data_IF_781547574720
#
_entry.id   IF_781547574720
#
_cell.length_a   1.000
_cell.length_b   1.000
_cell.length_c   1.000
_cell.angle_alpha   90.00
_cell.angle_beta   90.00
_cell.angle_gamma   90.00
#
_symmetry.space_group_name_H-M   'P 1'
#
loop_
_entity.id
_entity.type
_entity.pdbx_description
1 polymer ?
#
# COMPACT_ATOMS: atom_id res chain seq x y z
N UNK A 1 -18.90 2.13 -8.22
CA UNK A 1 -18.74 2.08 -9.95
C UNK A 1 -17.79 3.73 -10.15
N UNK A 2 -16.99 3.97 -9.94
CA UNK A 2 -16.33 5.14 -10.37
C UNK A 2 -15.37 5.72 -9.91
N UNK A 3 -14.71 4.69 -10.71
CA UNK A 3 -12.69 4.61 -10.80
C UNK A 3 -12.47 3.74 -12.41
N UNK A 4 -12.98 3.95 -13.52
CA UNK A 4 -12.87 3.51 -14.77
C UNK A 4 -12.86 4.28 -16.11
N UNK A 5 -11.90 5.78 -16.08
CA UNK A 5 -11.75 6.22 -17.46
C UNK A 5 -11.06 7.13 -18.09
N UNK A 6 -9.60 7.35 -17.00
CA UNK A 6 -8.60 8.59 -17.24
C UNK A 6 -7.47 7.20 -18.06
N UNK A 7 -7.11 5.83 -17.73
CA UNK A 7 -6.35 5.26 -18.26
C UNK A 7 -6.18 5.15 -19.53
N UNK A 8 -7.80 4.84 -20.51
CA UNK A 8 -8.01 4.42 -21.45
C UNK A 8 -7.44 5.82 -22.74
N UNK A 9 -7.76 7.05 -22.18
CA UNK A 9 -7.65 8.14 -22.88
C UNK A 9 -6.34 8.34 -22.90
N UNK A 10 -5.60 7.92 -21.97
CA UNK A 10 -3.81 7.77 -22.30
C UNK A 10 -3.26 7.10 -23.70
N UNK A 11 -3.69 5.98 -23.77
CA UNK A 11 -3.22 5.44 -25.01
C UNK A 11 -3.82 5.84 -25.95
N UNK A 12 -4.67 6.73 -26.13
CA UNK A 12 -4.60 7.55 -27.94
C UNK A 12 -4.29 8.80 -27.81
N UNK A 13 -3.43 9.45 -26.86
CA UNK A 13 -2.58 10.57 -26.51
C UNK A 13 -0.91 10.40 -26.73
N UNK A 14 -0.96 9.15 -27.49
CA UNK A 14 0.72 8.37 -27.53
C UNK A 14 1.39 8.99 -28.40
N UNK A 15 1.11 9.75 -29.70
CA UNK A 15 1.36 10.10 -30.96
C UNK A 15 1.85 11.57 -30.95
N UNK A 16 1.39 12.43 -29.41
CA UNK A 16 2.38 13.79 -29.67
C UNK A 16 2.43 14.62 -28.51
N UNK A 17 3.25 13.56 -27.56
CA UNK A 17 3.91 13.89 -26.37
C UNK A 17 5.36 14.15 -26.35
N UNK A 18 5.83 15.25 -26.50
CA UNK A 18 6.99 15.53 -26.75
C UNK A 18 8.11 15.35 -25.38
N UNK A 19 9.12 15.18 -25.34
CA UNK A 19 10.32 13.89 -24.12
C UNK A 19 9.74 14.41 -22.65
N UNK A 20 9.65 16.05 -22.36
CA UNK A 20 9.22 16.33 -21.18
C UNK A 20 7.98 15.67 -20.36
N UNK A 21 6.89 15.33 -21.34
CA UNK A 21 5.67 14.88 -20.72
C UNK A 21 6.08 13.51 -20.15
N UNK A 22 6.72 12.53 -20.80
CA UNK A 22 6.94 10.96 -20.50
C UNK A 22 7.49 11.25 -19.53
N UNK A 23 8.95 12.30 -19.04
CA UNK A 23 9.85 12.11 -17.75
C UNK A 23 8.62 12.34 -16.46
N UNK A 24 7.97 13.38 -16.24
CA UNK A 24 6.55 14.05 -15.71
C UNK A 24 6.03 12.70 -15.10
N UNK A 25 5.37 11.54 -15.86
CA UNK A 25 4.28 10.36 -15.72
C UNK A 25 5.37 9.20 -15.32
N UNK A 26 6.39 9.26 -15.18
CA UNK A 26 7.61 8.48 -14.95
C UNK A 26 7.86 8.67 -13.30
N UNK A 27 8.13 9.37 -12.96
CA UNK A 27 8.56 10.67 -11.86
C UNK A 27 6.76 10.18 -10.97
N UNK A 28 5.73 10.70 -11.17
CA UNK A 28 4.70 10.31 -10.54
C UNK A 28 4.58 9.11 -10.40
N UNK A 29 4.80 8.22 -10.73
CA UNK A 29 4.58 6.62 -10.92
C UNK A 29 5.43 6.04 -9.71
N UNK A 30 7.11 6.27 -9.92
CA UNK A 30 7.87 6.15 -8.95
C UNK A 30 7.54 6.92 -7.96
N UNK A 31 7.14 8.28 -7.68
CA UNK A 31 6.75 9.06 -6.27
C UNK A 31 5.54 8.14 -5.87
N UNK A 32 4.80 7.73 -6.56
CA UNK A 32 3.12 6.74 -6.04
C UNK A 32 4.11 5.53 -5.24
N UNK A 33 5.00 5.06 -6.16
CA UNK A 33 5.19 3.08 -5.71
C UNK A 33 6.17 3.08 -4.36
N UNK A 34 7.04 4.28 -3.94
CA UNK A 34 7.56 4.33 -3.33
C UNK A 34 6.88 4.93 -1.69
N UNK A 35 5.75 6.42 -1.98
CA UNK A 35 4.47 6.34 -0.95
C UNK A 35 3.67 4.74 -0.14
N UNK A 36 3.63 4.21 -1.14
CA UNK A 36 3.01 3.19 -0.72
C UNK A 36 3.69 2.18 0.16
N UNK A 37 4.90 1.83 -0.45
CA UNK A 37 6.21 1.23 -0.03
C UNK A 37 6.69 1.76 1.42
N UNK A 38 6.84 2.80 1.99
CA UNK A 38 7.09 3.74 2.54
C UNK A 38 5.91 3.38 3.97
N UNK A 39 4.52 3.25 3.31
CA UNK A 39 3.24 3.29 3.90
C UNK A 39 3.40 1.47 4.98
N UNK A 40 3.75 0.70 3.64
CA UNK A 40 3.51 -0.60 4.01
C UNK A 40 4.70 -1.17 5.06
N UNK A 41 6.25 -0.04 5.30
CA UNK A 41 6.76 -0.81 6.27
C UNK A 41 6.68 0.13 7.91
N UNK A 42 6.36 1.62 7.05
CA UNK A 42 5.50 1.62 9.10
C UNK A 42 4.64 0.67 9.55
N UNK A 43 3.45 -0.11 8.51
CA UNK A 43 2.87 -0.68 9.32
C UNK A 43 3.59 -1.92 9.76
N UNK A 44 4.19 -2.66 9.25
CA UNK A 44 5.21 -3.71 10.44
C UNK A 44 5.84 -3.23 11.26
N UNK A 45 6.06 -2.02 11.45
CA UNK A 45 6.69 -1.26 12.81
C UNK A 45 6.11 -1.80 13.87
N UNK A 46 4.37 -0.84 13.68
CA UNK A 46 3.39 -0.34 13.86
C UNK A 46 2.98 -1.98 14.72
N UNK A 47 2.71 -3.04 13.91
CA UNK A 47 2.02 -4.05 14.63
C UNK A 47 3.49 -5.26 15.26
N UNK A 48 4.40 -5.00 15.08
CA UNK A 48 5.39 -5.40 15.88
C UNK A 48 5.73 -4.55 17.54
N UNK A 49 5.20 -3.50 17.11
CA UNK A 49 5.67 -2.75 18.62
C UNK A 49 3.87 -2.97 19.80
N UNK A 50 3.34 -2.60 18.61
CA UNK A 50 1.55 -4.26 18.92
C UNK A 50 1.88 -4.91 19.75
N UNK A 51 2.71 -5.88 19.08
CA UNK A 51 2.56 -7.10 19.91
C UNK A 51 3.84 -7.27 20.82
N UNK A 52 5.08 -6.54 21.10
CA UNK A 52 5.57 -6.61 22.29
C UNK A 52 5.51 -5.73 23.48
N UNK A 53 3.99 -4.82 23.68
CA UNK A 53 3.84 -3.85 24.00
C UNK A 53 3.54 -3.92 25.74
N UNK A 54 3.27 -5.02 26.03
CA UNK A 54 3.16 -6.07 27.54
C UNK A 54 4.79 -6.54 27.66
N UNK A 55 6.18 -6.03 27.06
CA UNK A 55 6.96 -6.52 27.47
C UNK A 55 7.87 -5.47 28.32
N UNK A 56 9.44 -5.66 28.93
CA UNK A 56 10.00 -4.40 29.47
C UNK A 56 10.65 -3.41 28.34
N UNK A 57 10.80 -2.26 28.53
CA UNK A 57 11.20 -1.09 27.09
C UNK A 57 12.09 -1.53 26.83
N UNK A 58 13.17 -2.62 27.11
CA UNK A 58 14.46 -3.18 26.86
C UNK A 58 14.59 -3.91 25.53
N UNK A 59 13.62 -4.75 25.67
CA UNK A 59 13.06 -5.83 25.07
C UNK A 59 12.59 -5.17 23.47
N UNK A 60 11.18 -4.49 24.05
CA UNK A 60 10.52 -3.67 23.12
C UNK A 60 11.32 -2.57 21.95
N UNK A 61 12.18 -2.22 22.45
CA UNK A 61 13.33 -1.82 21.46
C UNK A 61 14.09 -2.42 20.74
N UNK A 62 14.69 -3.15 21.83
CA UNK A 62 15.41 -4.25 20.70
C UNK A 62 15.05 -5.11 19.48
N UNK A 63 13.59 -5.41 20.06
CA UNK A 63 12.32 -6.31 18.78
C UNK A 63 12.30 -5.13 17.91
N UNK A 64 11.35 -3.94 18.20
CA UNK A 64 11.04 -2.88 17.23
C UNK A 64 12.15 -2.70 16.35
N UNK A 65 13.53 -2.43 17.02
CA UNK A 65 14.51 -1.71 15.98
C UNK A 65 14.69 -2.83 15.39
N UNK A 66 15.17 -4.20 15.32
CA UNK A 66 15.72 -5.35 14.83
C UNK A 66 14.53 -5.48 13.05
N UNK A 67 13.17 -5.28 13.95
CA UNK A 67 11.91 -5.93 12.84
C UNK A 67 12.01 -4.69 11.97
N UNK A 68 12.23 -3.58 12.42
CA UNK A 68 12.31 -2.29 11.30
C UNK A 68 13.45 -2.20 10.32
N UNK A 69 14.59 -2.68 10.99
CA UNK A 69 15.45 -2.96 9.95
C UNK A 69 15.23 -4.07 8.86
N UNK A 70 14.79 -5.30 9.13
CA UNK A 70 14.30 -6.23 8.46
C UNK A 70 13.32 -5.90 7.70
N UNK A 71 12.44 -5.35 8.40
CA UNK A 71 11.24 -4.57 7.06
C UNK A 71 11.70 -3.55 6.36
N UNK A 72 12.30 -2.98 6.29
CA UNK A 72 13.39 -2.03 5.94
C UNK A 72 13.88 -2.83 4.30
N UNK A 73 15.18 -3.34 4.89
CA UNK A 73 15.79 -4.44 3.83
C UNK A 73 14.89 -5.26 3.05
N UNK A 74 14.22 -6.14 3.99
CA UNK A 74 13.06 -6.91 2.97
C UNK A 74 12.08 -6.25 2.35
N UNK A 75 11.22 -5.91 2.55
CA UNK A 75 10.19 -4.43 1.23
C UNK A 75 11.03 -3.69 0.89
N UNK A 76 11.84 -3.14 0.43
CA UNK A 76 12.31 -2.52 -0.39
C UNK A 76 13.56 -3.31 -1.02
N UNK A 77 13.57 -4.37 -0.96
CA UNK A 77 14.66 -5.28 -1.31
C UNK A 77 13.65 -6.24 -2.27
N UNK A 78 12.36 -6.36 -2.43
CA UNK A 78 11.75 -7.45 -2.90
C UNK A 78 10.54 -6.31 -3.90
N UNK A 79 11.18 -4.78 -3.69
CA UNK A 79 10.54 -3.70 -4.53
C UNK A 79 11.17 -4.18 -5.48
N UNK A 80 12.66 -3.43 -5.27
CA UNK A 80 13.98 -3.73 -6.28
C UNK A 80 13.74 -4.64 -7.36
N UNK A 81 13.47 -5.99 -6.61
CA UNK A 81 13.98 -7.19 -7.14
C UNK A 81 13.05 -7.05 -8.02
N UNK A 82 11.52 -6.48 -8.11
CA UNK A 82 10.12 -6.56 -8.73
C UNK A 82 10.60 -5.92 -10.38
N UNK A 83 10.92 -4.00 -9.73
CA UNK A 83 11.15 -3.06 -10.48
C UNK A 83 12.33 -4.00 -11.67
N UNK A 84 13.35 -4.99 -11.48
CA UNK A 84 14.54 -5.31 -11.98
C UNK A 84 13.77 -5.89 -13.11
N UNK A 85 13.05 -7.48 -12.21
CA UNK A 85 12.29 -8.28 -13.04
C UNK A 85 11.66 -7.10 -14.78
N UNK A 86 10.96 -6.38 -14.11
CA UNK A 86 10.11 -5.20 -15.46
C UNK A 86 11.19 -4.84 -16.31
N UNK A 87 12.21 -4.36 -15.96
CA UNK A 87 13.04 -3.76 -17.11
C UNK A 87 14.07 -4.94 -17.83
N UNK A 88 14.21 -6.20 -16.73
CA UNK A 88 14.68 -7.48 -17.42
C UNK A 88 13.57 -7.57 -18.62
N UNK A 89 12.49 -7.88 -18.37
CA UNK A 89 11.27 -8.16 -19.37
C UNK A 89 10.89 -7.39 -20.64
N UNK A 90 11.55 -5.86 -20.53
CA UNK A 90 11.22 -5.13 -21.21
C UNK A 90 12.60 -5.23 -21.89
N UNK A 91 13.76 -5.25 -21.68
CA UNK A 91 14.94 -6.16 -22.08
C UNK A 91 14.97 -6.68 -23.34
N UNK A 92 13.92 -8.27 -22.78
CA UNK A 92 13.91 -9.42 -23.29
C UNK A 92 12.45 -9.25 -24.84
N UNK A 93 11.69 -8.21 -24.18
CA UNK A 93 11.04 -7.68 -25.60
C UNK A 93 12.05 -7.17 -26.90
N UNK A 94 13.19 -6.36 -26.45
CA UNK A 94 13.32 -5.47 -27.36
C UNK A 94 14.68 -6.59 -27.89
N UNK A 95 15.34 -7.22 -27.05
CA UNK A 95 15.95 -7.97 -27.83
C UNK A 95 15.71 -8.92 -29.03
N UNK A 96 14.39 -9.37 -28.94
CA UNK A 96 13.23 -10.14 -30.26
C UNK A 96 14.03 -11.26 -30.21
N UNK A 97 14.79 -12.04 -29.99
CA UNK A 97 15.85 -13.16 -30.25
C UNK A 97 14.58 -14.35 -30.69
N UNK A 98 13.54 -14.62 -30.22
CA UNK A 98 12.44 -15.75 -30.06
C UNK A 98 11.00 -15.55 -29.83
N UNK A 99 9.56 -15.91 -29.94
CA UNK A 99 8.82 -15.70 -29.91
C UNK A 99 8.12 -16.18 -28.90
N UNK A 100 9.26 -17.05 -27.70
CA UNK A 100 8.94 -17.47 -26.36
C UNK A 100 9.38 -16.58 -25.77
N UNK A 101 10.50 -15.96 -26.02
CA UNK A 101 11.32 -15.14 -25.41
C UNK A 101 10.52 -13.59 -24.87
N UNK A 102 9.45 -13.13 -25.89
CA UNK A 102 9.07 -11.76 -26.32
C UNK A 102 7.09 -12.13 -25.54
N UNK A 103 6.92 -13.48 -25.26
CA UNK A 103 5.67 -13.30 -24.83
C UNK A 103 6.24 -13.71 -22.84
N UNK A 104 7.12 -14.39 -23.16
CA UNK A 104 8.11 -14.59 -21.76
C UNK A 104 7.74 -12.50 -21.05
N UNK A 105 8.89 -11.77 -21.97
CA UNK A 105 8.91 -10.45 -21.32
C UNK A 105 7.43 -9.70 -21.09
N UNK A 106 6.93 -9.94 -22.52
CA UNK A 106 5.24 -9.51 -22.40
C UNK A 106 4.79 -9.49 -20.98
N UNK A 107 4.60 -11.10 -20.24
CA UNK A 107 4.27 -11.37 -19.42
C UNK A 107 5.46 -10.73 -17.99
N UNK A 108 6.32 -10.88 -18.03
CA UNK A 108 6.73 -10.07 -16.77
C UNK A 108 6.26 -8.58 -16.47
N UNK A 109 6.40 -7.63 -17.60
CA UNK A 109 5.96 -6.38 -17.98
C UNK A 109 4.50 -5.88 -17.21
N UNK A 110 3.96 -7.08 -17.57
CA UNK A 110 2.36 -7.04 -17.36
C UNK A 110 1.67 -7.62 -15.97
N UNK A 111 2.89 -8.03 -15.30
CA UNK A 111 2.61 -8.83 -14.05
C UNK A 111 3.31 -7.59 -13.08
N UNK A 112 3.65 -6.76 -13.47
CA UNK A 112 4.03 -5.06 -12.21
C UNK A 112 3.04 -4.52 -11.98
N UNK A 113 1.93 -3.93 -13.16
CA UNK A 113 0.75 -3.89 -12.38
C UNK A 113 -0.01 -4.22 -11.41
N UNK A 114 -0.46 -5.67 -11.93
CA UNK A 114 -1.11 -6.42 -11.68
C UNK A 114 -0.63 -6.57 -9.62
N UNK A 115 0.45 -6.90 -9.45
CA UNK A 115 0.96 -7.03 -8.56
C UNK A 115 1.01 -5.42 -7.26
N UNK A 116 1.49 -4.22 -7.94
CA UNK A 116 1.12 -3.07 -7.37
C UNK A 116 -0.46 -2.83 -7.00
N UNK A 117 -1.25 -3.02 -7.99
CA UNK A 117 -2.97 -2.99 -7.02
C UNK A 117 -3.25 -3.92 -6.13
N UNK A 118 -2.74 -5.79 -6.32
CA UNK A 118 -2.84 -6.55 -5.28
C UNK A 118 -1.82 -5.80 -3.52
N UNK A 119 -0.66 -5.66 -3.97
CA UNK A 119 -0.62 -5.18 -2.83
C UNK A 119 -1.07 -3.85 -2.42
N UNK A 120 -1.42 -3.00 -2.91
CA UNK A 120 -2.38 -1.91 -2.46
C UNK A 120 -4.07 -2.45 -1.72
N UNK A 121 -4.50 -3.19 -2.60
CA UNK A 121 -5.79 -3.82 -1.83
C UNK A 121 -5.36 -4.77 -0.07
N UNK A 122 -4.49 -5.40 -0.49
CA UNK A 122 -3.97 -5.64 0.62
C UNK A 122 -3.58 -5.70 1.87
N UNK A 123 -2.68 -4.05 1.43
CA UNK A 123 -2.57 -2.97 2.85
C UNK A 123 -3.20 -2.19 2.89
N UNK A 124 -4.68 -1.95 2.11
CA UNK A 124 -5.65 -1.14 2.47
C UNK A 124 -6.46 -1.99 3.73
N UNK A 125 -6.59 -3.72 3.44
CA UNK A 125 -7.07 -4.32 4.21
C UNK A 125 -6.32 -4.66 5.47
N UNK A 126 -4.83 -4.78 5.52
CA UNK A 126 -4.29 -4.96 6.25
C UNK A 126 -3.98 -3.90 7.63
N UNK A 127 -3.93 -2.43 6.76
CA UNK A 127 -4.64 -1.36 7.95
C UNK A 127 -5.82 -1.30 8.46
N UNK A 128 -7.01 -1.29 7.64
CA UNK A 128 -8.31 -1.74 8.48
C UNK A 128 -8.26 -2.85 9.77
N UNK A 129 -7.70 -4.04 9.76
CA UNK A 129 -7.41 -4.52 10.71
C UNK A 129 -6.54 -4.61 12.40
N UNK A 130 -5.19 -3.96 11.75
CA UNK A 130 -4.15 -3.47 11.96
C UNK A 130 -4.71 -2.33 12.94
N UNK A 131 -5.25 -1.54 12.67
CA UNK A 131 -5.53 -0.67 13.37
C UNK A 131 -7.38 -0.62 14.33
N UNK A 132 -8.13 -1.48 13.88
CA UNK A 132 -9.07 -2.08 14.59
C UNK A 132 -8.55 -2.99 15.83
N UNK A 133 -7.47 -3.42 15.63
CA UNK A 133 -6.31 -4.18 16.69
C UNK A 133 -6.12 -3.75 17.76
N UNK A 134 -5.51 -2.15 17.30
CA UNK A 134 -5.17 -1.41 18.26
C UNK A 134 -6.03 -0.54 19.84
N UNK A 135 -7.67 -0.47 18.62
CA UNK A 135 -8.55 -0.67 20.04
C UNK A 135 -9.41 -1.65 20.13
N UNK A 136 -9.26 -2.37 19.99
CA UNK A 136 -10.14 -3.24 20.69
C UNK A 136 -9.31 -4.34 21.91
N UNK A 137 -7.84 -4.08 22.03
CA UNK A 137 -6.83 -4.11 22.48
C UNK A 137 -7.06 -2.91 23.92
N UNK A 138 -7.03 -1.76 23.56
CA UNK A 138 -6.96 -0.59 24.35
C UNK A 138 -8.04 -0.26 25.04
N UNK A 139 -9.55 -0.93 24.59
CA UNK A 139 -10.57 -0.30 24.85
C UNK A 139 -10.87 -1.45 25.87
N UNK A 140 -11.75 -1.76 26.93
CA UNK A 140 -12.21 -2.86 28.25
C UNK A 140 -13.16 -2.88 27.29
N UNK A 141 -13.99 -2.32 26.88
CA UNK A 141 -15.50 -2.29 26.79
C UNK A 141 -15.82 -2.60 25.63
N UNK A 142 -14.70 -2.75 24.49
CA UNK A 142 -14.99 -3.42 23.24
C UNK A 142 -14.68 -5.07 23.29
N UNK A 143 -14.36 -5.51 24.43
CA UNK A 143 -13.77 -6.84 24.43
C UNK A 143 -14.65 -7.76 25.04
N UNK A 144 -15.96 -7.03 26.10
CA UNK A 144 -16.63 -7.96 26.65
C UNK A 144 -17.95 -7.78 25.30
N UNK A 145 -17.82 -7.02 24.29
CA UNK A 145 -18.84 -6.95 23.60
C UNK A 145 -18.84 -7.68 22.38
N UNK A 146 -17.46 -8.33 22.11
CA UNK A 146 -16.65 -9.28 20.70
C UNK A 146 -16.41 -10.41 21.28
N UNK A 147 -16.13 -10.96 22.72
CA UNK A 147 -15.67 -12.11 23.03
C UNK A 147 -16.48 -13.33 22.44
N UNK A 148 -17.20 -13.83 21.57
CA UNK A 148 -17.85 -14.87 20.89
C UNK A 148 -17.39 -14.47 18.97
N UNK A 149 -16.38 -13.93 18.70
CA UNK A 149 -16.03 -13.11 17.45
C UNK A 149 -14.79 -13.62 17.26
N UNK A 150 -13.82 -14.67 16.12
CA UNK A 150 -12.22 -14.43 15.78
C UNK A 150 -11.85 -12.75 15.80
N UNK A 151 -11.10 -12.81 16.35
CA UNK A 151 -9.93 -11.28 16.44
C UNK A 151 -10.00 -10.73 15.37
N UNK A 152 -9.76 -11.36 13.98
CA UNK A 152 -9.89 -11.07 12.72
C UNK A 152 -11.48 -9.84 12.49
N UNK A 153 -12.22 -10.89 12.97
CA UNK A 153 -13.56 -10.03 12.31
C UNK A 153 -13.75 -8.96 13.83
N UNK A 154 -13.66 -9.61 14.53
CA UNK A 154 -13.19 -8.13 15.87
C UNK A 154 -12.92 -6.70 15.13
N UNK A 155 -11.91 -6.91 15.21
CA UNK A 155 -11.01 -5.92 14.70
C UNK A 155 -11.20 -5.49 13.14
N UNK A 156 -11.66 -5.89 12.39
CA UNK A 156 -11.87 -5.50 11.23
C UNK A 156 -13.18 -4.71 11.10
N UNK A 157 -14.13 -4.85 12.12
CA UNK A 157 -15.33 -3.91 12.41
C UNK A 157 -15.44 -2.96 13.40
N UNK A 158 -14.19 -2.95 14.09
CA UNK A 158 -13.76 -1.70 14.64
C UNK A 158 -12.78 -0.81 13.94
N UNK A 159 -12.36 -1.20 13.00
CA UNK A 159 -11.38 -0.49 12.29
C UNK A 159 -12.44 0.00 11.07
N UNK A 160 -13.52 -0.82 10.66
CA UNK A 160 -14.03 0.25 9.42
C UNK A 160 -15.03 0.94 10.41
N UNK A 161 -15.76 0.76 11.71
CA UNK A 161 -16.33 1.62 11.96
C UNK A 161 -15.55 2.98 12.60
N UNK A 162 -14.26 3.26 13.07
CA UNK A 162 -13.65 3.79 13.56
C UNK A 162 -13.02 4.27 12.32
N UNK A 163 -12.56 4.14 11.06
CA UNK A 163 -12.86 4.79 10.14
C UNK A 163 -13.56 5.36 8.99
N UNK A 164 -14.35 4.83 9.53
CA UNK A 164 -15.84 5.55 8.88
C UNK A 164 -16.25 7.12 9.33
N UNK A 165 -16.53 7.16 10.78
CA UNK A 165 -16.44 7.63 11.72
C UNK A 165 -15.18 9.20 11.46
N UNK A 166 -13.82 8.61 11.15
CA UNK A 166 -12.63 9.52 10.82
C UNK A 166 -13.07 9.85 9.41
N UNK A 167 -13.51 10.16 8.28
CA UNK A 167 -13.71 9.99 6.96
C UNK A 167 -15.00 10.83 7.13
N UNK A 168 -16.10 10.57 7.71
CA UNK A 168 -17.00 11.78 7.89
C UNK A 168 -16.39 13.25 8.48
N UNK A 169 -15.86 12.62 9.90
CA UNK A 169 -15.63 13.40 10.10
C UNK A 169 -14.68 14.46 9.57
N UNK A 170 -13.58 14.16 8.80
CA UNK A 170 -13.07 14.54 7.72
C UNK A 170 -13.96 15.63 6.69
N UNK A 171 -14.97 14.95 6.42
CA UNK A 171 -15.34 15.24 5.21
C UNK A 171 -16.13 16.39 5.79
N UNK A 172 -16.68 16.68 6.76
CA UNK A 172 -17.39 17.71 7.55
C UNK A 172 -16.05 18.73 7.63
N UNK A 173 -15.41 18.24 8.10
CA UNK A 173 -14.27 19.71 8.63
C UNK A 173 -13.63 20.25 7.01
N UNK A 174 -13.26 19.43 6.30
CA UNK A 174 -13.03 20.14 4.88
C UNK A 174 -14.48 20.64 4.03
N UNK A 175 -15.60 20.49 4.46
CA UNK A 175 -16.83 21.46 4.08
C UNK A 175 -16.63 22.59 4.57
N UNK A 176 -16.51 22.83 6.62
CA UNK A 176 -16.23 23.64 7.16
C UNK A 176 -15.03 24.42 6.21
N UNK A 177 -13.78 24.17 6.31
CA UNK A 177 -12.73 24.92 5.85
C UNK A 177 -12.73 25.08 4.29
N UNK A 178 -13.80 24.86 3.47
CA UNK A 178 -13.59 24.84 2.21
C UNK A 178 -14.43 25.94 1.68
N UNK A 179 -16.04 25.73 3.00
CA UNK A 179 -16.74 27.10 2.76
C UNK A 179 -16.23 28.60 2.85
N UNK A 180 -14.99 28.77 3.85
CA UNK A 180 -14.00 29.36 3.47
C UNK A 180 -13.47 30.46 2.59
N UNK A 181 -13.22 29.86 1.72
CA UNK A 181 -12.81 30.33 0.12
C UNK A 181 -14.05 30.51 -1.33
N UNK A 182 -14.34 31.54 -0.51
CA UNK A 182 -15.67 31.92 -1.73
C UNK A 182 -14.89 33.56 -1.73
#
# INVERSE_FOLDING_TARGET
FLFHRKEVKSAKKLVDQTPKEMTNLENERVKSAVFVDFILSIEIVIIALSTVTESELKVQIIVVSLIAVLATVGVYGIVALIVRMDDMGYKLIKENKNKYTKNLGIGLVKGLPIVIKTLNVVGTIALVVVAGGIFTHNIHYVHDLLDGLPSLVSNSMVGLVVGFIALVGMMLFQKIKGTTQC
#
